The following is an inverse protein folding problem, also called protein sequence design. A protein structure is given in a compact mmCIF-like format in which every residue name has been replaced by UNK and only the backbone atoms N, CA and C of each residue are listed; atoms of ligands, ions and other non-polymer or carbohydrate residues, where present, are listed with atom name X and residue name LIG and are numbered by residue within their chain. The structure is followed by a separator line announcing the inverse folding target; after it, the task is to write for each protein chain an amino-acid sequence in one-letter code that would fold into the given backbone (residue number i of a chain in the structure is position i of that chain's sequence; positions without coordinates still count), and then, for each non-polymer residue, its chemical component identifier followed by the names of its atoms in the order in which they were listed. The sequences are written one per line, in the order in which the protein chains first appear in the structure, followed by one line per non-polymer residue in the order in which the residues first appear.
data_IF_139070977422
#
_entry.id   IF_139070977422
#
_cell.length_a   1.000
_cell.length_b   1.000
_cell.length_c   1.000
_cell.angle_alpha   90.00
_cell.angle_beta   90.00
_cell.angle_gamma   90.00
#
_symmetry.space_group_name_H-M   'P 1'
#
loop_
_entity.id
_entity.type
_entity.pdbx_description
1 polymer ?
#
# COMPACT_ATOMS: atom_id res chain seq x y z
N UNK A 1 -8.60 10.03 -10.68
CA UNK A 1 -7.73 9.37 -10.19
C UNK A 1 -6.47 9.56 -11.68
N UNK A 2 -4.98 9.80 -11.07
CA UNK A 2 -4.15 9.67 -11.79
C UNK A 2 -3.45 8.79 -12.77
N UNK A 3 -4.12 7.29 -13.09
CA UNK A 3 -3.86 6.81 -13.73
C UNK A 3 -3.46 5.21 -13.45
N UNK A 4 -2.51 5.27 -12.03
CA UNK A 4 -2.25 3.77 -11.16
C UNK A 4 -3.40 2.57 -10.88
N UNK A 5 -2.68 1.79 -11.34
CA UNK A 5 -3.35 0.22 -11.96
C UNK A 5 -3.21 -0.44 -10.04
N UNK A 6 -4.19 -1.22 -9.65
CA UNK A 6 -4.05 -2.23 -8.59
C UNK A 6 -4.25 -3.59 -9.36
N UNK A 7 -2.57 -4.32 -9.07
CA UNK A 7 -2.25 -5.74 -9.47
C UNK A 7 -3.26 -6.44 -8.98
N UNK A 8 -3.32 -7.16 -7.94
CA UNK A 8 -3.90 -7.80 -6.66
C UNK A 8 -4.59 -7.19 -5.35
N UNK A 9 -5.69 -7.47 -4.93
CA UNK A 9 -6.44 -6.66 -3.72
C UNK A 9 -6.67 -7.68 -2.72
N UNK A 10 -4.88 -8.51 -2.03
CA UNK A 10 -4.94 -9.72 -1.24
C UNK A 10 -5.68 -9.27 -0.23
N UNK A 11 -6.74 -10.58 0.30
CA UNK A 11 -7.25 -10.38 2.11
C UNK A 11 -8.43 -9.77 1.47
N UNK A 12 -9.05 -9.31 0.63
CA UNK A 12 -10.52 -7.84 -0.12
C UNK A 12 -11.44 -8.89 0.65
N UNK A 13 -12.10 -8.23 1.54
CA UNK A 13 -13.71 -8.18 1.99
C UNK A 13 -13.00 -9.64 3.00
N UNK A 14 -12.47 -10.02 2.86
CA UNK A 14 -12.05 -11.48 4.07
C UNK A 14 -12.17 -13.06 3.14
N UNK A 15 -12.63 -12.94 1.84
CA UNK A 15 -13.47 -13.96 1.08
C UNK A 15 -11.80 -14.92 0.85
N UNK A 16 -10.90 -14.67 0.13
CA UNK A 16 -9.96 -15.51 0.21
C UNK A 16 -8.81 -15.30 0.94
N UNK A 17 -8.34 -15.63 2.42
CA UNK A 17 -7.25 -14.91 2.80
C UNK A 17 -5.90 -15.93 2.81
N UNK A 18 -4.79 -15.08 2.56
CA UNK A 18 -3.49 -15.64 2.58
C UNK A 18 -2.69 -15.00 3.72
N UNK A 19 -1.65 -15.98 4.49
CA UNK A 19 -0.93 -15.87 5.16
C UNK A 19 0.37 -14.69 4.59
N UNK A 20 0.74 -14.57 3.68
CA UNK A 20 1.69 -13.89 2.46
C UNK A 20 1.05 -13.16 1.52
N UNK A 21 0.30 -11.80 1.96
CA UNK A 21 -0.64 -11.14 1.00
C UNK A 21 0.36 -10.10 0.20
N UNK A 22 0.58 -9.98 -0.77
CA UNK A 22 1.11 -8.57 -1.69
C UNK A 22 0.44 -8.48 -2.95
N UNK A 23 0.06 -7.25 -2.97
CA UNK A 23 -0.60 -5.97 -3.05
C UNK A 23 0.38 -4.80 -3.41
N UNK A 24 0.63 -4.39 -5.10
CA UNK A 24 0.56 -3.27 -5.69
C UNK A 24 0.29 -2.22 -6.61
N UNK A 25 0.47 -0.76 -6.21
CA UNK A 25 -0.36 -0.06 -7.00
C UNK A 25 1.05 0.42 -8.19
N UNK A 26 0.74 0.58 -8.95
CA UNK A 26 1.80 0.78 -10.16
C UNK A 26 1.16 1.95 -11.27
N UNK A 27 1.86 2.52 -12.01
CA UNK A 27 1.77 2.85 -13.54
C UNK A 27 2.36 2.23 -14.33
N UNK A 28 1.46 2.35 -15.87
CA UNK A 28 2.42 1.61 -16.82
C UNK A 28 3.26 2.60 -17.01
N UNK A 29 4.76 2.51 -17.99
CA UNK A 29 6.12 3.21 -18.06
C UNK A 29 6.08 4.71 -18.60
N UNK A 30 6.30 4.88 -18.26
CA UNK A 30 6.42 6.70 -18.18
C UNK A 30 5.03 7.40 -17.93
N UNK A 31 4.19 6.81 -17.62
CA UNK A 31 2.62 7.16 -17.39
C UNK A 31 1.85 7.40 -15.83
N UNK A 32 3.08 7.86 -15.14
CA UNK A 32 2.70 8.29 -13.81
C UNK A 32 2.98 9.69 -14.14
N UNK A 33 1.43 10.88 -14.32
CA UNK A 33 2.06 12.26 -13.50
C UNK A 33 3.07 12.74 -12.97
N UNK A 34 3.69 13.45 -13.36
CA UNK A 34 4.58 14.68 -12.56
C UNK A 34 3.91 15.23 -11.25
N UNK A 35 4.49 14.83 -9.59
CA UNK A 35 3.54 15.36 -8.66
C UNK A 35 3.77 15.06 -7.25
N UNK A 36 3.19 15.35 -6.59
CA UNK A 36 3.18 14.89 -5.50
C UNK A 36 2.01 13.80 -4.93
N UNK A 37 2.42 12.74 -4.28
CA UNK A 37 1.54 11.77 -4.21
C UNK A 37 1.84 11.30 -2.35
N UNK A 38 0.66 10.73 -2.10
CA UNK A 38 1.03 9.75 -1.08
C UNK A 38 0.46 7.97 -0.69
N UNK A 39 0.96 7.64 -0.28
CA UNK A 39 0.83 6.21 -0.49
C UNK A 39 -0.12 6.05 1.50
N UNK A 40 -1.24 5.38 1.31
CA UNK A 40 -2.24 5.22 2.50
C UNK A 40 -2.12 3.61 2.46
N UNK A 41 -1.61 3.10 3.42
CA UNK A 41 -2.14 1.92 4.15
C UNK A 41 -3.13 1.56 5.14
N UNK A 42 -3.99 1.06 4.72
CA UNK A 42 -5.56 1.12 5.33
C UNK A 42 -5.55 -0.29 5.49
N UNK A 43 -5.91 -0.24 6.88
CA UNK A 43 -6.51 -1.73 7.70
C UNK A 43 -8.08 -1.39 7.61
N UNK A 44 -9.08 -1.28 6.33
CA UNK A 44 -10.10 -1.54 5.93
C UNK A 44 -11.17 -2.27 7.09
N UNK A 45 -10.79 -3.64 7.03
CA UNK A 45 -11.21 -4.65 7.82
C UNK A 45 -10.51 -5.40 8.53
N UNK A 46 -10.89 -5.78 9.82
CA UNK A 46 -10.31 -7.20 10.09
C UNK A 46 -10.55 -8.35 9.83
N UNK A 47 -9.67 -9.44 9.36
CA UNK A 47 -10.31 -10.40 9.36
C UNK A 47 -9.96 -11.80 10.25
N UNK A 48 -11.47 -12.11 11.05
CA UNK A 48 -10.98 -12.62 12.35
C UNK A 48 -11.43 -12.23 13.58
N UNK A 49 -10.84 -12.35 14.43
CA UNK A 49 -11.20 -11.50 15.45
C UNK A 49 -9.90 -11.62 16.48
N UNK A 50 -8.58 -11.78 15.65
CA UNK A 50 -7.07 -10.96 16.62
C UNK A 50 -7.42 -9.35 16.30
N UNK A 51 -6.84 -9.58 17.98
CA UNK A 51 -6.65 -7.72 17.98
C UNK A 51 -5.44 -7.63 18.33
N UNK A 52 -4.83 -6.66 17.82
CA UNK A 52 -3.59 -5.64 17.58
C UNK A 52 -2.44 -5.44 16.38
N UNK A 53 -1.56 -5.12 16.36
CA UNK A 53 -0.96 -4.55 15.13
C UNK A 53 -0.82 -5.51 14.27
N UNK A 54 -0.69 -5.21 13.11
CA UNK A 54 -0.49 -5.72 12.14
C UNK A 54 0.32 -5.30 11.05
N UNK A 55 1.49 -6.31 10.95
CA UNK A 55 2.93 -5.67 10.47
C UNK A 55 2.86 -5.49 8.59
N UNK A 56 3.32 -4.37 8.38
CA UNK A 56 3.83 -4.87 7.11
C UNK A 56 5.23 -4.19 6.46
N UNK A 57 5.49 -4.54 5.21
CA UNK A 57 6.70 -3.71 4.68
C UNK A 57 6.25 -3.59 3.68
N UNK A 58 6.74 -2.01 3.31
CA UNK A 58 5.68 -1.03 2.06
C UNK A 58 7.40 -1.16 1.05
N UNK A 59 7.67 -1.08 -0.36
CA UNK A 59 8.41 -0.86 -0.77
C UNK A 59 7.81 0.09 -1.92
N UNK A 60 8.64 1.33 -2.16
CA UNK A 60 8.28 2.44 -3.19
C UNK A 60 9.50 2.08 -4.23
N UNK A 61 9.07 2.18 -5.20
CA UNK A 61 10.08 2.55 -6.56
C UNK A 61 9.72 3.90 -7.18
N UNK A 62 10.80 4.75 -7.78
CA UNK A 62 9.84 6.13 -8.31
C UNK A 62 11.63 6.47 -8.95
N UNK A 63 11.01 5.92 -10.34
CA UNK A 63 12.20 6.63 -11.15
C UNK A 63 13.98 5.65 -11.16
N UNK A 64 13.25 4.20 -10.95
CA UNK A 64 14.72 3.28 -10.81
C UNK A 64 15.38 3.43 -8.77
N UNK A 65 14.93 4.28 -8.29
CA UNK A 65 15.11 4.45 -6.71
C UNK A 65 14.33 4.14 -5.85
N UNK A 66 14.78 2.62 -5.12
CA UNK A 66 13.87 1.80 -4.50
C UNK A 66 13.86 2.74 -2.72
N UNK A 67 12.46 2.84 -2.16
CA UNK A 67 13.23 2.85 -0.75
C UNK A 67 12.02 1.67 0.31
N UNK A 68 12.46 1.30 1.32
CA UNK A 68 11.65 0.01 1.84
C UNK A 68 11.49 1.02 3.30
N UNK A 69 10.25 0.76 3.59
CA UNK A 69 9.13 1.05 4.72
C UNK A 69 9.16 -0.31 5.40
N UNK A 70 8.74 -0.09 6.94
CA UNK A 70 8.38 -1.07 7.37
C UNK A 70 7.50 -0.40 8.73
N UNK A 71 6.17 -1.04 8.77
CA UNK A 71 4.97 -0.20 9.87
C UNK A 71 4.24 -1.22 10.17
N UNK A 72 3.25 -0.25 11.21
CA UNK A 72 2.17 -1.66 11.88
C UNK A 72 0.97 -0.53 11.52
N UNK A 73 -0.53 -1.45 11.31
CA UNK A 73 -1.52 -0.52 11.74
C UNK A 73 -3.04 -1.54 12.55
N UNK A 74 -3.13 -0.76 12.90
CA UNK A 74 -4.40 -1.52 14.30
C UNK A 74 -5.78 -0.75 14.22
N UNK A 75 -6.86 -1.05 15.13
CA UNK A 75 -7.77 -0.57 15.49
C UNK A 75 -8.01 0.28 15.45
N UNK A 76 -6.90 0.93 16.65
CA UNK A 76 -6.15 2.47 17.56
C UNK A 76 -5.78 3.23 16.28
N UNK A 77 -4.98 2.65 15.31
CA UNK A 77 -3.97 3.39 14.41
C UNK A 77 -4.77 2.62 12.92
N UNK A 78 -5.85 3.06 12.02
CA UNK A 78 -6.13 1.98 11.00
C UNK A 78 -5.57 2.44 9.64
N UNK A 79 -4.42 3.59 10.11
CA UNK A 79 -4.35 4.60 9.00
C UNK A 79 -2.62 4.57 8.48
N UNK A 80 -1.40 4.40 7.90
CA UNK A 80 -0.62 5.20 8.07
C UNK A 80 -0.02 5.59 6.65
N UNK A 81 0.44 6.40 6.41
CA UNK A 81 0.62 7.66 4.99
C UNK A 81 1.81 8.22 5.14
N UNK A 82 2.43 7.86 3.42
CA UNK A 82 3.72 8.04 3.15
C UNK A 82 3.72 8.77 2.18
N UNK A 83 3.76 10.00 1.92
CA UNK A 83 4.13 11.34 1.27
C UNK A 83 5.26 11.05 0.50
N UNK A 84 5.15 11.13 -0.72
CA UNK A 84 6.17 11.26 -1.87
C UNK A 84 6.12 12.19 -3.02
N UNK A 85 6.84 12.22 -3.31
CA UNK A 85 7.08 13.01 -5.30
C UNK A 85 8.24 12.54 -6.20
N UNK A 86 6.89 12.60 -7.50
CA UNK A 86 7.18 12.08 -8.86
C UNK A 86 7.82 13.31 -9.51
N UNK A 87 9.35 13.76 -9.72
CA UNK A 87 9.89 15.06 -9.70
C UNK A 87 10.01 14.91 -11.59
N UNK A 88 9.94 16.11 -12.41
CA UNK A 88 10.44 16.20 -13.62
C UNK A 88 11.77 15.22 -14.01
#
# INVERSE_FOLDING_TARGET
ASGGQLDVDANAGCGETTSSPIENIFWPPSEAPEGEYAIEISLYSRCGTASGPISYTLTLLVQGNTETFTGTVDDQNPIATYPFSLPR
#
